data_IF_262077686955
#
_entry.id   IF_262077686955
#
_cell.length_a   1.000
_cell.length_b   1.000
_cell.length_c   1.000
_cell.angle_alpha   90.00
_cell.angle_beta   90.00
_cell.angle_gamma   90.00
#
_symmetry.space_group_name_H-M   'P 1'
#
loop_
_entity.id
_entity.type
_entity.pdbx_description
1 polymer ?
#
# COMPACT_ATOMS: atom_id res chain seq x y z
N UNK A 1 -44.43 10.52 -0.58
CA UNK A 1 -44.01 10.39 -2.10
C UNK A 1 -42.30 10.67 -1.80
N UNK A 2 -41.48 9.89 -1.58
CA UNK A 2 -40.22 10.50 -1.88
C UNK A 2 -39.89 10.37 -3.52
N UNK A 3 -39.01 11.34 -4.17
CA UNK A 3 -38.74 11.47 -5.48
C UNK A 3 -37.74 10.58 -5.79
N UNK A 4 -37.95 9.99 -6.55
CA UNK A 4 -36.42 8.76 -7.06
C UNK A 4 -36.04 9.41 -8.16
N UNK A 5 -34.42 10.05 -7.85
CA UNK A 5 -33.63 10.59 -8.79
C UNK A 5 -33.66 9.46 -9.85
N UNK A 6 -33.89 10.09 -11.37
CA UNK A 6 -33.74 9.24 -12.96
C UNK A 6 -32.23 9.51 -12.91
N UNK A 7 -31.76 7.92 -12.54
CA UNK A 7 -30.42 7.79 -13.47
C UNK A 7 -30.33 7.49 -15.18
N UNK A 8 -29.90 8.30 -15.38
CA UNK A 8 -29.79 8.40 -17.00
C UNK A 8 -28.70 7.33 -17.34
N UNK A 9 -29.25 6.61 -18.78
CA UNK A 9 -28.33 5.39 -18.99
C UNK A 9 -26.92 5.88 -20.17
N UNK A 10 -25.76 5.20 -19.68
CA UNK A 10 -25.10 4.84 -20.08
C UNK A 10 -24.85 5.67 -21.69
N UNK A 11 -23.81 6.67 -21.75
CA UNK A 11 -23.36 7.39 -23.07
C UNK A 11 -22.46 6.83 -23.81
N UNK A 12 -22.84 6.46 -24.83
CA UNK A 12 -21.69 5.87 -25.48
C UNK A 12 -20.19 6.54 -25.85
N UNK A 13 -19.81 7.20 -25.36
CA UNK A 13 -18.35 7.73 -24.91
C UNK A 13 -18.32 8.50 -23.58
N UNK A 14 -17.48 8.50 -22.86
CA UNK A 14 -16.40 9.58 -21.87
C UNK A 14 -17.60 10.76 -21.62
N UNK A 15 -17.36 10.53 -19.70
CA UNK A 15 -17.98 11.55 -18.96
C UNK A 15 -17.63 12.14 -18.90
N UNK A 16 -17.31 13.36 -18.23
CA UNK A 16 -16.51 14.52 -17.52
C UNK A 16 -16.84 14.65 -16.14
N UNK A 17 -17.77 14.32 -15.66
CA UNK A 17 -18.42 14.37 -13.98
C UNK A 17 -18.42 13.24 -13.12
N UNK A 18 -18.03 12.70 -11.82
CA UNK A 18 -18.50 11.54 -11.20
C UNK A 18 -20.04 11.50 -10.89
N UNK A 19 -20.73 11.11 -12.00
CA UNK A 19 -22.35 10.41 -11.96
C UNK A 19 -22.22 9.22 -11.21
N UNK A 20 -22.98 8.83 -10.66
CA UNK A 20 -23.76 7.19 -10.65
C UNK A 20 -23.94 6.69 -11.74
N UNK A 21 -23.37 5.68 -12.44
CA UNK A 21 -24.04 5.19 -13.64
C UNK A 21 -24.88 4.05 -13.45
N UNK A 22 -25.76 3.86 -13.95
CA UNK A 22 -26.66 2.68 -13.98
C UNK A 22 -25.50 1.70 -14.72
N UNK A 23 -24.98 0.42 -14.17
CA UNK A 23 -24.28 -0.47 -15.75
C UNK A 23 -24.89 -1.97 -15.47
N UNK A 24 -26.57 -1.81 -14.94
CA UNK A 24 -27.10 -2.93 -14.79
C UNK A 24 -27.50 -3.62 -16.11
N UNK A 25 -27.68 -2.76 -17.53
CA UNK A 25 -27.75 -3.77 -18.75
C UNK A 25 -26.44 -4.07 -19.15
N UNK A 26 -25.55 -3.70 -18.72
CA UNK A 26 -23.77 -4.68 -19.01
C UNK A 26 -24.06 -5.80 -17.68
N UNK A 27 -23.99 -5.29 -16.41
CA UNK A 27 -24.24 -6.85 -16.00
C UNK A 27 -25.28 -7.74 -16.12
N UNK A 28 -26.36 -7.22 -16.75
CA UNK A 28 -27.34 -8.88 -17.04
C UNK A 28 -26.86 -9.35 -18.30
N UNK A 29 -25.78 -9.05 -18.69
CA UNK A 29 -24.95 -9.85 -19.93
C UNK A 29 -24.30 -11.32 -19.12
N UNK A 30 -23.96 -11.49 -17.96
CA UNK A 30 -23.85 -12.44 -17.33
C UNK A 30 -24.31 -12.72 -15.72
N UNK A 31 -23.98 -14.28 -15.39
CA UNK A 31 -24.77 -14.89 -14.36
C UNK A 31 -23.87 -13.61 -13.25
N UNK A 32 -24.76 -12.37 -12.69
CA UNK A 32 -24.24 -11.96 -11.26
C UNK A 32 -23.43 -12.79 -10.28
N UNK A 33 -22.75 -12.79 -9.64
CA UNK A 33 -21.81 -13.58 -8.51
C UNK A 33 -22.87 -13.37 -7.19
N UNK A 34 -23.19 -14.24 -6.34
CA UNK A 34 -24.13 -14.38 -5.26
C UNK A 34 -23.37 -13.11 -4.26
N UNK A 35 -24.31 -12.73 -3.91
CA UNK A 35 -23.10 -11.64 -2.97
C UNK A 35 -24.31 -11.85 -1.66
N UNK A 36 -23.01 -12.52 -0.51
CA UNK A 36 -23.74 -12.97 0.71
C UNK A 36 -23.84 -11.89 1.47
N UNK A 37 -25.29 -12.37 2.16
CA UNK A 37 -25.43 -11.20 3.53
C UNK A 37 -24.54 -11.29 4.72
N UNK A 38 -23.45 -12.64 4.64
CA UNK A 38 -22.79 -12.49 6.22
C UNK A 38 -22.13 -11.57 6.62
N UNK A 39 -22.35 -11.39 7.85
CA UNK A 39 -21.48 -10.25 8.85
C UNK A 39 -20.79 -10.91 9.92
N UNK A 40 -20.92 -11.95 10.07
CA UNK A 40 -20.06 -12.68 11.18
C UNK A 40 -18.45 -12.51 10.90
N UNK A 41 -18.37 -12.23 12.19
CA UNK A 41 -16.83 -11.68 12.45
C UNK A 41 -16.16 -12.39 13.90
N UNK A 42 -15.38 -12.92 13.87
CA UNK A 42 -14.45 -13.47 15.00
C UNK A 42 -13.03 -12.99 15.08
N UNK A 43 -12.98 -12.95 16.39
CA UNK A 43 -11.53 -12.38 16.89
C UNK A 43 -10.87 -13.25 17.08
N UNK A 44 -9.77 -13.46 16.64
CA UNK A 44 -8.92 -14.24 16.43
C UNK A 44 -7.77 -14.05 18.08
N UNK A 45 -7.89 -14.72 19.07
CA UNK A 45 -7.04 -14.72 19.80
C UNK A 45 -5.95 -15.67 20.39
N UNK A 46 -5.14 -14.74 21.50
CA UNK A 46 -4.02 -16.07 21.28
C UNK A 46 -3.21 -17.05 20.40
N UNK A 47 -2.45 -15.91 19.43
CA UNK A 47 -1.89 -16.17 18.13
C UNK A 47 -0.06 -16.12 18.24
N UNK A 48 -0.08 -15.86 20.01
CA UNK A 48 1.44 -15.96 20.37
C UNK A 48 2.34 -14.47 19.58
N UNK A 49 3.22 -15.21 18.85
CA UNK A 49 4.09 -13.88 17.99
C UNK A 49 3.61 -13.63 16.52
N UNK A 50 2.76 -14.81 15.86
CA UNK A 50 1.80 -15.17 14.78
C UNK A 50 2.93 -16.03 13.90
N UNK A 51 3.94 -16.00 14.12
CA UNK A 51 4.99 -17.40 13.55
C UNK A 51 4.98 -18.51 13.57
N UNK A 52 3.75 -19.25 12.53
CA UNK A 52 3.70 -20.62 12.83
C UNK A 52 4.58 -21.74 11.61
N UNK A 53 5.61 -22.36 12.27
CA UNK A 53 6.25 -23.69 11.61
C UNK A 53 4.75 -24.83 11.41
N UNK A 54 4.53 -24.79 9.75
CA UNK A 54 2.77 -25.54 9.89
C UNK A 54 2.90 -25.19 8.32
N UNK A 55 1.93 -26.52 8.31
CA UNK A 55 1.10 -26.66 6.38
C UNK A 55 -0.17 -25.52 6.73
N UNK A 56 0.01 -24.88 5.79
CA UNK A 56 -1.21 -23.61 5.28
C UNK A 56 -2.45 -24.62 4.98
N UNK A 57 -2.44 -25.71 4.54
CA UNK A 57 -3.41 -26.27 4.11
C UNK A 57 -4.40 -26.77 5.42
N UNK A 58 -3.87 -26.59 6.59
CA UNK A 58 -4.41 -26.92 7.96
C UNK A 58 -3.78 -25.54 8.66
N UNK A 59 -5.19 -24.69 8.98
CA UNK A 59 -5.18 -23.49 9.88
C UNK A 59 -5.46 -23.53 11.32
N UNK A 60 -6.11 -24.21 11.81
CA UNK A 60 -6.55 -24.96 13.27
C UNK A 60 -6.38 -23.95 13.99
N UNK A 61 -5.77 -23.41 14.42
CA UNK A 61 -5.14 -22.71 15.35
C UNK A 61 -6.20 -20.93 14.61
N UNK A 62 -6.56 -20.76 13.50
CA UNK A 62 -7.32 -19.84 13.44
C UNK A 62 -8.71 -19.99 13.22
N UNK A 63 -9.86 -19.45 13.63
CA UNK A 63 -11.04 -19.48 13.95
C UNK A 63 -11.60 -18.94 12.07
N UNK A 64 -13.20 -19.51 11.78
CA UNK A 64 -13.52 -18.71 10.76
C UNK A 64 -13.87 -17.13 11.21
N UNK A 65 -13.84 -16.73 9.87
CA UNK A 65 -13.77 -15.18 9.63
C UNK A 65 -13.17 -14.22 10.54
N UNK A 66 -12.24 -14.30 10.65
CA UNK A 66 -11.30 -13.85 11.92
C UNK A 66 -10.02 -12.93 10.71
N UNK A 67 -9.88 -12.87 9.63
CA UNK A 67 -8.88 -12.42 8.55
C UNK A 67 -9.20 -11.64 8.10
N UNK A 68 -8.50 -10.31 8.08
CA UNK A 68 -9.46 -9.38 7.24
C UNK A 68 -8.66 -9.45 5.50
N UNK A 69 -7.59 -9.13 5.71
CA UNK A 69 -6.79 -9.78 4.20
C UNK A 69 -6.00 -10.50 4.80
N UNK A 70 -5.51 -11.14 3.25
CA UNK A 70 -4.48 -12.02 3.18
C UNK A 70 -3.94 -11.69 1.88
N UNK A 71 -2.09 -11.25 2.02
CA UNK A 71 -1.17 -10.91 1.10
C UNK A 71 -0.29 -12.55 1.29
N UNK A 72 0.19 -12.45 0.30
CA UNK A 72 0.95 -13.71 -0.48
C UNK A 72 1.61 -12.97 -1.80
N UNK A 73 2.74 -14.38 -1.80
CA UNK A 73 3.39 -14.68 -3.24
C UNK A 73 3.77 -16.60 -2.93
N UNK A 74 2.98 -17.24 -3.51
CA UNK A 74 2.96 -18.32 -3.20
C UNK A 74 4.54 -18.72 -4.01
N UNK A 75 4.91 -20.17 -3.57
CA UNK A 75 6.19 -20.53 -4.27
C UNK A 75 6.37 -20.86 -5.96
N UNK A 76 7.00 -20.14 -6.61
CA UNK A 76 6.61 -20.44 -7.95
C UNK A 76 6.98 -21.92 -8.28
N UNK A 77 6.46 -22.50 -9.19
CA UNK A 77 6.81 -23.83 -9.57
C UNK A 77 8.01 -24.03 -10.94
N UNK A 78 9.12 -22.97 -10.82
CA UNK A 78 10.25 -22.72 -11.31
C UNK A 78 11.52 -22.69 -10.60
N UNK A 79 12.39 -23.06 -10.99
CA UNK A 79 14.02 -22.99 -10.27
C UNK A 79 14.73 -24.04 -10.41
N UNK A 80 16.05 -24.04 -9.56
CA UNK A 80 16.77 -25.16 -10.06
C UNK A 80 16.51 -26.04 -8.32
N UNK A 81 16.51 -24.91 -7.44
CA UNK A 81 16.18 -25.48 -6.10
C UNK A 81 14.90 -26.03 -5.95
N UNK A 82 13.60 -25.57 -7.27
CA UNK A 82 12.52 -26.66 -6.79
C UNK A 82 12.49 -27.99 -7.42
N UNK A 83 13.12 -27.86 -8.21
CA UNK A 83 13.50 -28.84 -8.88
C UNK A 83 14.27 -30.24 -8.77
N UNK A 84 15.70 -29.32 -7.42
CA UNK A 84 15.95 -30.98 -6.76
C UNK A 84 15.43 -30.92 -5.28
N UNK A 85 14.10 -30.30 -5.12
CA UNK A 85 12.98 -30.41 -3.74
C UNK A 85 12.20 -31.35 -4.57
N UNK A 86 11.49 -31.15 -5.70
CA UNK A 86 10.32 -32.18 -6.40
C UNK A 86 10.11 -33.61 -5.81
N UNK A 87 8.95 -33.35 -4.51
CA UNK A 87 8.80 -34.91 -4.32
C UNK A 87 9.43 -35.44 -3.07
N UNK A 88 9.86 -34.18 -2.55
CA UNK A 88 10.64 -34.46 -1.05
C UNK A 88 9.60 -33.72 -0.05
N UNK A 89 9.18 -33.83 1.03
CA UNK A 89 8.62 -33.29 2.11
C UNK A 89 7.23 -31.67 1.93
N UNK A 90 6.32 -32.70 1.17
CA UNK A 90 5.25 -31.39 0.98
C UNK A 90 5.26 -30.81 -0.32
N UNK A 91 6.23 -30.89 -1.22
CA UNK A 91 6.61 -29.85 -2.27
C UNK A 91 6.06 -30.86 -3.52
N UNK A 92 5.05 -29.91 -4.75
CA UNK A 92 4.70 -30.61 -5.30
C UNK A 92 5.29 -31.37 -6.89
N UNK A 93 5.02 -32.40 -7.01
CA UNK A 93 5.59 -33.09 -7.85
C UNK A 93 5.40 -32.94 -9.34
N UNK A 94 4.38 -32.07 -9.87
CA UNK A 94 3.94 -31.50 -11.10
C UNK A 94 3.30 -30.42 -10.94
N UNK A 95 3.31 -29.88 -11.78
CA UNK A 95 2.46 -28.36 -12.39
C UNK A 95 0.97 -28.97 -11.81
N UNK A 96 0.19 -29.25 -12.00
CA UNK A 96 -1.37 -29.74 -11.53
C UNK A 96 -1.17 -30.06 -9.94
N UNK A 97 -0.21 -30.76 -9.34
CA UNK A 97 0.09 -30.64 -8.07
C UNK A 97 -0.09 -29.58 -7.11
N UNK A 98 0.85 -28.80 -8.13
CA UNK A 98 0.97 -27.36 -7.11
C UNK A 98 -0.28 -26.36 -7.49
N UNK A 99 -1.49 -26.31 -8.48
CA UNK A 99 -2.48 -25.94 -8.68
C UNK A 99 -3.26 -26.28 -7.37
N UNK A 100 -3.23 -27.82 -7.27
CA UNK A 100 -4.18 -28.23 -6.23
C UNK A 100 -3.84 -28.16 -5.16
N UNK A 101 -2.58 -27.98 -4.48
CA UNK A 101 -1.71 -27.27 -3.21
C UNK A 101 -2.40 -25.86 -3.13
N UNK A 102 -2.39 -25.01 -4.15
CA UNK A 102 -2.76 -23.69 -4.03
C UNK A 102 -3.96 -23.73 -3.67
N UNK A 103 -5.31 -24.23 -4.21
CA UNK A 103 -6.38 -24.60 -4.04
C UNK A 103 -6.92 -24.76 -2.61
N UNK A 104 -6.15 -25.83 -2.21
CA UNK A 104 -6.56 -26.27 -0.35
C UNK A 104 -5.91 -25.05 0.06
N UNK A 105 -4.74 -24.24 0.36
CA UNK A 105 -4.44 -23.34 0.88
C UNK A 105 -5.57 -22.27 0.84
N UNK A 106 -5.63 -21.58 -0.20
CA UNK A 106 -6.97 -20.94 -0.40
C UNK A 106 -8.24 -21.46 -0.34
N UNK A 107 -8.44 -22.45 0.07
CA UNK A 107 -9.84 -22.92 0.52
C UNK A 107 -9.49 -22.91 2.19
N UNK A 108 -8.34 -22.66 2.97
CA UNK A 108 -8.19 -22.43 3.90
C UNK A 108 -8.62 -20.84 4.18
N UNK A 109 -7.71 -20.39 3.16
CA UNK A 109 -7.83 -18.72 3.12
C UNK A 109 -9.17 -18.02 3.05
N UNK A 110 -9.88 -18.77 2.38
CA UNK A 110 -11.68 -18.63 2.18
C UNK A 110 -12.28 -18.50 3.60
N UNK A 111 -11.43 -20.03 4.43
CA UNK A 111 -12.30 -20.22 5.18
C UNK A 111 -12.27 -19.02 6.52
N UNK A 112 -11.09 -18.94 6.92
CA UNK A 112 -10.59 -17.66 7.83
C UNK A 112 -11.00 -16.01 7.48
N UNK A 113 -11.14 -15.56 6.36
CA UNK A 113 -11.30 -14.27 5.51
C UNK A 113 -12.88 -13.92 6.20
N UNK A 114 -13.01 -13.01 6.79
CA UNK A 114 -14.21 -12.66 7.56
C UNK A 114 -15.19 -12.01 6.02
N UNK A 115 -16.06 -12.33 5.85
CA UNK A 115 -17.13 -11.62 4.75
C UNK A 115 -16.76 -10.28 4.03
N UNK A 116 -16.50 -10.32 3.44
CA UNK A 116 -15.40 -8.96 2.40
C UNK A 116 -14.40 -8.40 3.01
N UNK A 117 -13.27 -9.42 3.68
CA UNK A 117 -12.39 -9.63 3.49
C UNK A 117 -12.02 -10.35 2.18
N UNK A 118 -10.66 -9.53 1.88
CA UNK A 118 -9.95 -9.87 1.00
C UNK A 118 -8.38 -10.67 0.49
N UNK A 119 -8.46 -11.09 -0.77
CA UNK A 119 -7.01 -11.87 -0.67
C UNK A 119 -6.33 -11.32 -1.99
N UNK A 120 -5.12 -10.99 -1.72
CA UNK A 120 -4.36 -10.93 -2.93
C UNK A 120 -2.95 -11.45 -3.29
N UNK A 121 -2.84 -12.05 -3.77
CA UNK A 121 -2.06 -13.33 -4.59
C UNK A 121 -1.37 -12.38 -5.92
N UNK A 122 0.32 -12.31 -5.19
CA UNK A 122 1.23 -11.95 -6.21
C UNK A 122 2.37 -13.04 -6.77
N UNK A 123 1.51 -12.79 -8.20
CA UNK A 123 2.74 -14.29 -9.02
C UNK A 123 2.70 -13.49 -10.05
N UNK A 124 4.30 -14.27 -10.55
CA UNK A 124 4.78 -13.93 -11.66
C UNK A 124 4.70 -14.82 -12.76
N UNK A 125 4.33 -15.10 -14.42
CA UNK A 125 4.02 -15.99 -15.41
C UNK A 125 5.53 -16.47 -15.21
N UNK A 126 5.02 -18.32 -15.75
CA UNK A 126 5.87 -18.79 -15.63
C UNK A 126 6.25 -19.29 -17.20
N UNK A 127 7.75 -19.90 -17.56
CA UNK A 127 7.95 -20.57 -18.64
C UNK A 127 8.02 -19.59 -19.65
N UNK A 128 8.60 -19.80 -20.76
CA UNK A 128 8.53 -19.18 -21.89
C UNK A 128 8.50 -20.18 -23.55
N UNK A 129 8.63 -21.23 -23.54
CA UNK A 129 8.36 -22.23 -24.53
C UNK A 129 8.11 -23.64 -23.77
N UNK A 130 6.67 -23.60 -23.40
CA UNK A 130 5.65 -23.09 -23.14
C UNK A 130 5.38 -21.73 -22.14
N UNK A 131 4.35 -21.00 -22.78
CA UNK A 131 4.45 -19.48 -21.76
C UNK A 131 3.11 -19.66 -20.96
N UNK A 132 3.22 -20.15 -19.44
CA UNK A 132 2.29 -20.59 -18.61
C UNK A 132 1.50 -18.80 -18.33
N UNK A 133 0.07 -18.97 -18.05
CA UNK A 133 -0.37 -17.60 -17.21
C UNK A 133 -0.48 -17.96 -16.01
N UNK A 134 0.35 -18.27 -14.61
CA UNK A 134 0.06 -18.46 -13.25
C UNK A 134 -0.72 -17.03 -12.83
N UNK A 135 -1.01 -16.10 -13.16
CA UNK A 135 -1.86 -15.15 -12.92
C UNK A 135 -3.44 -15.66 -13.37
N UNK A 136 -3.60 -16.49 -14.55
CA UNK A 136 -4.86 -16.57 -14.90
C UNK A 136 -5.40 -18.15 -13.95
N UNK A 137 -4.13 -18.89 -13.76
CA UNK A 137 -4.96 -20.32 -12.86
C UNK A 137 -5.70 -19.85 -11.44
N UNK A 138 -4.29 -18.72 -11.09
CA UNK A 138 -5.22 -18.44 -9.78
C UNK A 138 -6.07 -17.39 -9.96
N UNK A 139 -6.55 -17.12 -11.20
CA UNK A 139 -7.64 -16.27 -11.27
C UNK A 139 -9.39 -17.83 -11.21
N UNK A 140 -8.84 -18.60 -12.20
CA UNK A 140 -10.03 -19.61 -12.22
C UNK A 140 -10.19 -20.28 -10.57
N UNK A 141 -8.70 -20.81 -9.87
CA UNK A 141 -9.31 -21.11 -8.83
C UNK A 141 -9.82 -19.97 -7.61
N UNK A 142 -9.61 -18.95 -7.83
CA UNK A 142 -10.19 -17.75 -6.57
C UNK A 142 -11.33 -17.73 -6.93
N UNK A 143 -11.65 -17.40 -8.13
CA UNK A 143 -13.29 -17.16 -8.42
C UNK A 143 -14.25 -18.17 -8.98
N UNK A 144 -14.02 -19.13 -10.14
CA UNK A 144 -14.33 -20.54 -10.09
C UNK A 144 -14.66 -21.62 -9.24
N UNK A 145 -13.12 -22.20 -8.89
CA UNK A 145 -13.13 -23.04 -7.67
C UNK A 145 -14.02 -23.08 -6.59
N UNK A 146 -13.41 -21.72 -6.15
CA UNK A 146 -13.73 -21.46 -4.48
C UNK A 146 -15.10 -20.21 -4.55
N UNK A 147 -15.25 -19.90 -6.03
CA UNK A 147 -16.52 -18.91 -5.68
C UNK A 147 -15.92 -17.29 -5.08
N UNK A 148 -15.03 -16.71 -4.93
CA UNK A 148 -14.41 -15.33 -4.21
C UNK A 148 -14.69 -14.35 -5.81
N UNK A 149 -15.04 -13.23 -5.29
CA UNK A 149 -15.64 -12.14 -5.78
C UNK A 149 -14.47 -11.14 -6.47
N UNK A 150 -14.01 -11.68 -7.63
CA UNK A 150 -12.98 -11.46 -8.50
C UNK A 150 -13.61 -9.42 -8.82
N UNK A 151 -12.06 -8.46 -7.74
CA UNK A 151 -11.68 -7.34 -7.83
C UNK A 151 -11.06 -6.41 -9.29
N UNK A 152 -10.26 -7.27 -9.76
CA UNK A 152 -8.95 -7.41 -10.45
C UNK A 152 -8.00 -7.25 -10.17
N UNK A 153 -6.87 -6.69 -11.16
CA UNK A 153 -5.93 -6.92 -10.80
C UNK A 153 -4.72 -5.69 -11.03
N UNK A 154 -3.56 -5.98 -9.73
CA UNK A 154 -2.83 -5.20 -10.17
C UNK A 154 -0.86 -5.53 -10.96
N UNK A 155 -1.20 -4.65 -12.03
CA UNK A 155 0.41 -4.88 -12.51
C UNK A 155 1.32 -4.22 -12.12
N UNK A 156 2.37 -5.27 -11.60
CA UNK A 156 3.10 -5.16 -10.36
C UNK A 156 4.68 -4.53 -11.60
N UNK A 157 4.92 -3.55 -11.59
CA UNK A 157 6.15 -3.17 -12.60
C UNK A 157 7.62 -3.19 -11.18
N UNK A 158 8.56 -4.20 -11.52
CA UNK A 158 9.44 -3.57 -10.97
C UNK A 158 11.10 -2.68 -11.23
N UNK A 159 10.80 -2.32 -12.09
CA UNK A 159 11.50 -0.43 -12.64
C UNK A 159 11.53 -0.82 -14.10
N UNK A 160 11.70 0.47 -14.30
CA UNK A 160 11.64 1.01 -16.14
C UNK A 160 12.98 0.69 -16.41
N UNK A 161 13.78 -0.08 -17.15
CA UNK A 161 15.00 -0.95 -17.89
C UNK A 161 15.94 -2.02 -16.91
N UNK A 162 15.03 -2.51 -15.75
CA UNK A 162 15.69 -3.30 -14.62
C UNK A 162 15.72 -4.99 -15.26
N UNK A 163 15.28 -5.31 -16.80
CA UNK A 163 15.58 -6.51 -16.83
C UNK A 163 16.61 -6.79 -17.53
N UNK A 164 17.72 -7.04 -16.45
CA UNK A 164 18.75 -7.60 -17.22
C UNK A 164 18.54 -9.32 -18.06
N UNK A 165 17.45 -9.25 -18.54
CA UNK A 165 16.90 -10.32 -19.04
C UNK A 165 17.68 -9.76 -20.90
N UNK A 166 18.68 -10.42 -21.35
CA UNK A 166 18.66 -10.35 -22.86
C UNK A 166 17.88 -11.56 -23.19
N UNK A 167 17.24 -12.13 -22.47
CA UNK A 167 16.39 -13.16 -23.43
C UNK A 167 15.03 -12.44 -24.34
N UNK A 168 16.17 -11.84 -25.59
CA UNK A 168 14.87 -11.27 -26.94
C UNK A 168 14.65 -12.39 -27.42
N UNK A 169 14.96 -14.04 -27.38
CA UNK A 169 14.67 -14.76 -28.16
C UNK A 169 15.42 -14.29 -29.79
N UNK A 170 14.85 -14.26 -30.94
CA UNK A 170 15.62 -13.43 -32.07
C UNK A 170 15.95 -12.54 -32.27
N UNK A 171 17.07 -11.78 -31.59
CA UNK A 171 17.53 -10.47 -31.44
C UNK A 171 17.25 -9.99 -32.73
N UNK A 172 16.80 -8.42 -32.91
CA UNK A 172 15.93 -7.49 -34.16
C UNK A 172 15.31 -8.23 -35.19
N UNK A 173 14.91 -9.49 -34.73
CA UNK A 173 14.06 -10.41 -36.02
C UNK A 173 12.45 -11.14 -35.43
N UNK A 174 12.05 -10.65 -36.61
CA UNK A 174 10.84 -11.47 -36.31
C UNK A 174 10.51 -12.69 -36.05
N UNK A 175 11.37 -13.62 -36.19
CA UNK A 175 11.63 -14.97 -36.50
C UNK A 175 11.06 -15.60 -35.14
N UNK A 176 11.53 -14.93 -34.26
CA UNK A 176 10.68 -16.05 -32.55
C UNK A 176 11.11 -14.05 -31.34
N UNK A 177 10.65 -13.30 -31.81
CA UNK A 177 10.71 -12.35 -31.12
C UNK A 177 10.25 -12.81 -29.37
N UNK A 178 10.50 -12.86 -28.33
CA UNK A 178 10.01 -13.08 -26.96
C UNK A 178 9.72 -11.75 -26.05
N UNK A 179 8.64 -11.71 -25.33
CA UNK A 179 7.86 -10.69 -24.71
C UNK A 179 9.49 -10.74 -23.30
N UNK A 180 9.27 -9.28 -22.40
CA UNK A 180 10.25 -9.49 -21.76
C UNK A 180 9.42 -9.37 -20.52
N UNK A 181 9.32 -10.20 -19.69
CA UNK A 181 8.40 -10.41 -18.46
C UNK A 181 9.22 -9.28 -17.30
N UNK A 182 8.55 -7.81 -17.24
CA UNK A 182 8.81 -6.72 -16.48
C UNK A 182 7.87 -6.28 -15.25
N UNK A 183 6.62 -7.43 -15.28
CA UNK A 183 5.61 -7.11 -14.34
C UNK A 183 5.48 -8.39 -13.79
N UNK A 184 4.85 -8.29 -12.63
CA UNK A 184 3.99 -9.06 -12.07
C UNK A 184 2.90 -9.16 -11.91
N UNK A 185 2.00 -10.23 -11.38
CA UNK A 185 0.15 -9.75 -11.07
C UNK A 185 0.17 -9.72 -9.75
N UNK A 186 -0.73 -9.17 -9.30
CA UNK A 186 -1.35 -9.13 -7.98
C UNK A 186 -3.01 -9.30 -8.31
N UNK A 187 -3.36 -10.80 -8.38
CA UNK A 187 -5.30 -11.31 -8.41
C UNK A 187 -5.49 -10.95 -6.79
N UNK A 188 -6.77 -9.78 -7.04
CA UNK A 188 -7.40 -9.57 -5.73
C UNK A 188 -8.60 -10.03 -5.99
N UNK A 189 -9.34 -11.19 -4.97
CA UNK A 189 -10.99 -11.00 -4.72
C UNK A 189 -10.99 -10.92 -2.92
N UNK A 190 -12.70 -11.51 -3.27
CA UNK A 190 -13.30 -10.92 -1.82
C UNK A 190 -13.83 -11.89 -1.33
N UNK A 191 -14.12 -12.25 -0.32
CA UNK A 191 -15.14 -13.21 0.01
C UNK A 191 -16.84 -13.02 0.41
N UNK A 192 -17.61 -13.57 -0.43
CA UNK A 192 -19.25 -13.52 -0.42
C UNK A 192 -19.76 -11.96 -0.42
N UNK A 193 -18.69 -10.90 -0.24
CA UNK A 193 -19.30 -9.33 -0.55
C UNK A 193 -18.63 -8.62 -0.84
N UNK A 194 -18.64 -7.35 -1.61
CA UNK A 194 -17.34 -6.24 -1.48
C UNK A 194 -17.27 -5.51 -0.37
N UNK A 195 -18.18 -4.83 0.06
CA UNK A 195 -18.17 -4.09 1.71
C UNK A 195 -17.60 -5.18 2.58
N UNK A 196 -17.01 -4.53 3.58
CA UNK A 196 -16.86 -4.95 4.80
C UNK A 196 -17.90 -5.21 5.91
N UNK A 197 -17.92 -6.66 6.62
CA UNK A 197 -19.44 -7.34 6.95
C UNK A 197 -19.79 -6.59 7.79
N UNK A 198 -19.26 -5.19 8.88
CA UNK A 198 -20.06 -4.68 9.03
C UNK A 198 -19.36 -3.41 9.04
N UNK A 199 -20.64 -2.25 9.08
CA UNK A 199 -20.25 -1.13 8.99
C UNK A 199 -19.23 0.21 9.91
N UNK A 200 -18.32 1.12 9.83
CA UNK A 200 -17.45 1.82 10.39
C UNK A 200 -18.31 2.02 11.73
N UNK A 201 -19.54 2.38 12.07
CA UNK A 201 -20.09 2.96 13.15
C UNK A 201 -20.42 1.70 14.36
N UNK A 202 -20.85 0.63 13.39
CA UNK A 202 -21.01 -0.66 14.02
C UNK A 202 -19.72 -1.46 14.69
N UNK A 203 -18.53 -1.13 13.67
CA UNK A 203 -17.20 -2.05 14.67
C UNK A 203 -17.12 -1.02 15.33
N UNK A 204 -17.07 0.24 15.42
CA UNK A 204 -16.14 1.03 17.02
C UNK A 204 -16.98 0.80 18.28
N UNK A 205 -18.70 0.30 18.18
CA UNK A 205 -19.38 0.42 19.00
C UNK A 205 -18.98 -1.25 19.69
N UNK A 206 -18.54 -2.43 18.69
CA UNK A 206 -18.23 -3.39 19.50
C UNK A 206 -16.58 -3.79 19.57
N UNK A 207 -15.82 -2.38 19.48
CA UNK A 207 -14.62 -2.57 19.81
C UNK A 207 -13.61 -2.60 18.67
N UNK A 208 -13.97 -3.28 17.39
CA UNK A 208 -12.94 -3.71 16.18
C UNK A 208 -12.23 -2.48 15.47
N UNK A 209 -11.63 -3.06 14.93
CA UNK A 209 -10.61 -1.91 13.98
C UNK A 209 -11.32 -1.23 12.84
N UNK A 210 -11.55 0.40 13.31
CA UNK A 210 -12.00 1.36 12.48
C UNK A 210 -11.22 2.36 11.89
N UNK A 211 -10.39 2.61 11.56
CA UNK A 211 -9.82 3.46 11.70
C UNK A 211 -8.71 3.29 10.17
N UNK A 212 -8.78 4.04 9.31
CA UNK A 212 -8.00 3.90 7.81
C UNK A 212 -6.91 4.69 8.25
N UNK A 213 -5.77 4.41 7.36
CA UNK A 213 -4.49 4.72 7.74
C UNK A 213 -4.09 5.99 6.31
N UNK A 214 -3.88 5.37 4.81
CA UNK A 214 -4.00 6.29 3.95
C UNK A 214 -4.76 7.50 4.13
N UNK A 215 -3.86 8.84 2.74
CA UNK A 215 -4.60 9.90 2.85
C UNK A 215 -5.26 9.60 1.60
N UNK A 216 -5.97 11.12 1.45
CA UNK A 216 -7.15 10.80 -0.11
C UNK A 216 -6.08 10.91 -1.14
N UNK A 217 -4.72 11.24 -1.18
CA UNK A 217 -3.66 11.29 -2.07
C UNK A 217 -3.16 10.15 -2.35
N UNK A 218 -2.81 9.27 -1.68
CA UNK A 218 -2.22 7.97 -1.40
C UNK A 218 -3.03 7.00 -1.32
N UNK A 219 -4.73 7.16 -1.39
CA UNK A 219 -5.76 6.25 -1.44
C UNK A 219 -5.85 6.12 -2.78
N UNK A 220 -6.17 7.61 -3.52
CA UNK A 220 -5.84 7.74 -4.99
C UNK A 220 -5.07 6.91 -5.72
N UNK A 221 -3.66 7.35 -5.62
CA UNK A 221 -2.49 6.40 -5.92
C UNK A 221 -2.53 4.46 -5.69
N UNK A 222 -3.15 4.32 -4.43
CA UNK A 222 -3.01 3.06 -4.29
C UNK A 222 -4.36 2.16 -5.12
N UNK A 223 -5.28 3.09 -5.48
CA UNK A 223 -6.62 2.69 -6.44
C UNK A 223 -6.14 2.83 -7.61
N UNK A 224 -4.81 2.82 -8.28
CA UNK A 224 -4.42 2.62 -9.61
C UNK A 224 -3.86 1.03 -10.07
N UNK A 225 -3.99 0.81 -11.01
CA UNK A 225 -3.71 -0.47 -11.30
C UNK A 225 -2.10 -0.97 -11.84
N UNK A 226 -1.50 -0.18 -11.79
CA UNK A 226 -0.13 0.39 -12.25
C UNK A 226 0.68 0.40 -11.24
N UNK A 227 1.34 -0.36 -10.36
CA UNK A 227 1.75 -0.03 -9.30
C UNK A 227 3.72 -0.08 -10.06
N UNK A 228 4.72 0.95 -9.42
CA UNK A 228 5.85 1.02 -10.26
C UNK A 228 6.92 0.98 -8.47
N UNK A 229 7.54 -0.26 -8.23
CA UNK A 229 7.81 -0.49 -6.84
C UNK A 229 8.88 -1.42 -7.26
N UNK A 230 10.25 -0.56 -6.69
CA UNK A 230 11.67 -1.54 -6.79
C UNK A 230 12.01 -2.42 -6.30
N UNK A 231 12.07 -3.76 -6.61
CA UNK A 231 12.55 -4.62 -5.83
C UNK A 231 13.38 -4.49 -4.74
N UNK A 232 13.77 -5.40 -3.94
CA UNK A 232 14.53 -5.44 -2.44
C UNK A 232 16.13 -6.31 -3.34
N UNK A 233 17.06 -6.15 -2.83
CA UNK A 233 18.30 -6.62 -2.67
C UNK A 233 18.12 -8.09 -2.34
N UNK A 234 18.09 -9.04 -2.72
CA UNK A 234 18.12 -10.52 -1.79
C UNK A 234 19.24 -10.77 -1.48
N UNK A 235 20.61 -10.06 -1.59
CA UNK A 235 21.55 -10.58 -0.71
C UNK A 235 21.57 -9.36 0.38
N UNK A 236 20.45 -9.03 1.19
CA UNK A 236 20.36 -8.13 2.12
C UNK A 236 19.72 -9.23 2.96
N UNK A 237 18.65 -9.67 2.67
CA UNK A 237 17.74 -10.14 3.46
C UNK A 237 17.51 -11.68 3.63
N UNK A 238 18.46 -12.42 3.15
CA UNK A 238 19.32 -13.76 3.05
C UNK A 238 18.01 -14.82 2.84
N UNK A 239 16.77 -14.60 1.92
CA UNK A 239 16.06 -14.97 1.22
C UNK A 239 16.53 -14.60 -0.39
N UNK A 240 16.02 -16.28 -1.05
CA UNK A 240 16.10 -16.09 -2.48
C UNK A 240 15.70 -15.10 -3.37
N UNK A 241 13.84 -15.00 -2.93
CA UNK A 241 13.10 -14.04 -3.51
C UNK A 241 12.18 -13.34 -2.71
N UNK A 242 12.16 -12.66 -1.97
CA UNK A 242 11.25 -11.17 -1.23
C UNK A 242 11.02 -10.97 -1.78
N UNK A 243 9.64 -10.20 -2.39
CA UNK A 243 9.17 -9.47 -2.38
C UNK A 243 9.90 -7.80 -1.64
N UNK A 244 9.45 -7.03 -2.44
CA UNK A 244 9.59 -5.87 -1.36
C UNK A 244 8.57 -5.22 -0.35
N UNK A 245 8.93 -4.56 0.53
CA UNK A 245 7.79 -4.85 2.05
C UNK A 245 7.27 -3.45 1.37
N UNK A 246 7.49 -2.45 0.55
CA UNK A 246 6.37 -1.63 0.06
C UNK A 246 5.32 -1.57 -0.39
N UNK A 247 4.89 -3.63 -1.37
CA UNK A 247 3.88 -3.88 -1.58
C UNK A 247 2.89 -4.43 -0.84
N UNK A 248 3.14 -5.35 -0.02
CA UNK A 248 2.23 -5.53 0.73
C UNK A 248 1.82 -4.50 2.03
N UNK A 249 2.46 -3.58 2.38
CA UNK A 249 1.63 -2.33 3.24
C UNK A 249 1.83 -1.72 2.20
N UNK A 250 1.43 -1.16 1.06
CA UNK A 250 0.33 -0.97 0.23
C UNK A 250 -0.62 -1.75 0.10
N UNK A 251 -1.12 -2.87 -0.34
CA UNK A 251 -2.55 -3.71 0.18
C UNK A 251 -2.87 -3.51 0.92
N UNK A 252 -2.17 -3.59 2.68
CA UNK A 252 -2.03 -3.49 3.80
C UNK A 252 -3.59 -2.46 4.23
N UNK A 253 -2.54 -1.36 3.97
CA UNK A 253 -2.84 0.18 3.77
C UNK A 253 -4.34 0.48 3.13
N UNK A 254 -4.50 0.21 2.11
CA UNK A 254 -5.27 0.12 0.93
C UNK A 254 -6.88 -0.99 1.36
N UNK A 255 -6.56 -2.14 2.16
CA UNK A 255 -7.80 -2.82 2.32
C UNK A 255 -7.87 -3.10 3.83
N UNK A 256 -7.36 -2.68 4.49
CA UNK A 256 -7.48 -2.97 6.30
C UNK A 256 -7.28 -1.72 7.03
N UNK A 257 -8.48 -1.93 8.09
CA UNK A 257 -7.90 -0.63 9.15
C UNK A 257 -7.10 -1.16 10.09
N UNK A 258 -6.42 -0.17 10.60
CA UNK A 258 -5.47 -0.28 11.57
C UNK A 258 -5.88 -1.22 13.07
N UNK A 259 -5.32 -1.85 13.18
CA UNK A 259 -5.93 -3.54 14.06
C UNK A 259 -5.64 -4.67 13.36
N UNK A 260 -6.44 -4.86 12.22
CA UNK A 260 -6.83 -5.90 11.38
C UNK A 260 -5.69 -6.89 11.38
N UNK A 261 -6.11 -7.99 11.79
CA UNK A 261 -5.24 -9.02 11.42
C UNK A 261 -5.21 -9.31 9.70
N UNK A 262 -4.09 -9.42 9.58
CA UNK A 262 -3.29 -9.99 8.30
C UNK A 262 -2.78 -11.07 8.31
N UNK A 263 -3.07 -12.45 7.00
CA UNK A 263 -2.42 -13.48 6.85
C UNK A 263 -1.42 -13.13 5.56
N UNK A 264 -0.48 -14.37 5.76
CA UNK A 264 0.28 -14.99 4.85
C UNK A 264 0.40 -16.03 5.02
N UNK A 265 -0.19 -17.19 4.12
CA UNK A 265 -0.07 -18.72 3.94
C UNK A 265 1.33 -18.94 3.55
N UNK A 266 1.96 -18.41 3.16
CA UNK A 266 3.54 -19.03 2.34
C UNK A 266 4.86 -17.50 3.08
N UNK A 267 4.81 -17.70 4.18
CA UNK A 267 5.56 -16.29 4.97
C UNK A 267 7.16 -16.23 4.42
N UNK A 268 7.36 -17.07 4.02
CA UNK A 268 9.13 -17.37 4.01
C UNK A 268 9.65 -16.32 5.15
N UNK A 269 10.77 -15.64 4.79
CA UNK A 269 11.33 -14.93 5.50
C UNK A 269 10.22 -13.89 6.28
N UNK A 270 9.01 -13.34 6.15
CA UNK A 270 8.10 -12.85 6.61
C UNK A 270 7.93 -11.49 6.53
N UNK A 271 8.02 -10.94 5.12
CA UNK A 271 7.98 -9.64 4.43
C UNK A 271 6.57 -8.78 4.77
N UNK A 272 5.08 -10.13 4.73
CA UNK A 272 3.92 -9.42 4.62
C UNK A 272 3.70 -9.41 5.97
N UNK A 273 4.33 -10.16 7.06
CA UNK A 273 4.23 -9.61 8.71
C UNK A 273 4.91 -8.70 9.14
N UNK A 274 6.17 -8.38 8.76
CA UNK A 274 6.71 -6.74 8.96
C UNK A 274 6.32 -6.00 8.31
N UNK A 275 5.56 -5.92 6.89
CA UNK A 275 4.52 -4.53 6.78
C UNK A 275 3.53 -4.43 7.48
N UNK A 276 2.67 -5.59 7.93
CA UNK A 276 1.63 -5.17 9.00
C UNK A 276 1.98 -4.58 10.22
N UNK A 277 3.27 -5.16 10.60
CA UNK A 277 3.52 -4.37 11.76
C UNK A 277 4.11 -2.80 12.05
N UNK A 278 4.76 -2.55 10.62
CA UNK A 278 4.86 -1.23 10.10
C UNK A 278 3.68 -0.44 10.05
N UNK A 279 2.66 -1.20 9.44
CA UNK A 279 1.41 -0.11 9.27
C UNK A 279 0.64 -0.94 10.46
N UNK A 280 0.88 -0.99 11.75
CA UNK A 280 -0.07 -1.35 13.06
C UNK A 280 -1.06 -2.38 12.87
N UNK A 281 -0.89 -3.55 11.79
CA UNK A 281 -1.82 -4.38 11.99
C UNK A 281 -1.33 -5.66 12.57
N UNK A 282 -2.21 -6.60 13.08
CA UNK A 282 -2.00 -7.59 13.66
C UNK A 282 -1.57 -9.07 12.64
N UNK A 283 -0.92 -9.43 12.54
CA UNK A 283 -0.27 -10.36 11.48
C UNK A 283 -0.18 -11.92 11.98
N UNK A 284 -0.61 -13.21 11.12
CA UNK A 284 -0.21 -14.25 11.63
C UNK A 284 0.18 -14.87 9.72
N UNK A 285 1.28 -15.65 10.37
CA UNK A 285 2.17 -16.35 8.45
C UNK A 285 2.48 -17.96 9.28
N UNK A 286 2.32 -18.78 8.29
CA UNK A 286 3.00 -19.80 8.15
C UNK A 286 3.44 -20.47 7.09
N UNK A 287 4.52 -21.09 7.79
CA UNK A 287 5.62 -21.91 6.22
C UNK A 287 6.23 -23.11 7.07
N UNK A 288 6.51 -24.01 6.13
CA UNK A 288 7.10 -25.37 6.37
C UNK A 288 8.63 -25.61 6.68
N UNK A 289 9.37 -24.36 6.55
CA UNK A 289 10.47 -24.30 6.82
C UNK A 289 10.99 -23.70 8.14
N UNK A 290 10.85 -24.54 9.32
CA UNK A 290 11.04 -23.55 10.40
C UNK A 290 12.84 -22.55 10.56
N UNK A 291 13.91 -22.66 9.33
CA UNK A 291 14.54 -21.94 9.23
C UNK A 291 13.99 -19.90 8.46
N UNK A 292 13.18 -20.35 7.87
CA UNK A 292 12.50 -19.19 7.34
C UNK A 292 11.26 -19.08 8.41
N UNK A 293 10.61 -19.42 9.12
CA UNK A 293 10.02 -19.13 9.99
C UNK A 293 10.98 -18.33 11.44
N UNK A 294 12.09 -18.85 11.76
CA UNK A 294 12.82 -18.37 12.53
C UNK A 294 13.65 -16.71 12.18
N UNK A 295 13.91 -16.63 11.17
CA UNK A 295 14.36 -15.41 10.15
C UNK A 295 13.21 -14.31 10.67
N UNK A 296 11.94 -14.82 10.18
CA UNK A 296 10.50 -13.83 10.11
C UNK A 296 10.77 -13.44 11.53
N UNK A 297 10.58 -14.15 12.00
CA UNK A 297 10.52 -13.81 13.94
C UNK A 297 11.70 -12.59 14.34
N UNK A 298 13.01 -13.27 13.91
CA UNK A 298 13.75 -12.17 13.93
C UNK A 298 13.77 -10.83 13.52
N UNK A 299 13.45 -10.77 12.40
CA UNK A 299 13.04 -9.70 11.46
C UNK A 299 11.91 -9.16 12.03
N UNK A 300 10.61 -9.56 12.63
CA UNK A 300 10.02 -8.94 13.65
C UNK A 300 10.50 -8.05 14.94
N UNK A 301 11.34 -9.02 15.69
CA UNK A 301 11.51 -8.30 16.80
C UNK A 301 12.36 -7.70 16.38
N UNK A 302 13.40 -7.26 15.84
CA UNK A 302 14.43 -6.35 15.37
C UNK A 302 13.75 -5.05 14.27
N UNK A 303 12.45 -5.24 14.22
CA UNK A 303 11.54 -4.10 13.43
C UNK A 303 12.44 -2.43 14.22
N UNK A 304 12.73 -1.60 13.41
CA UNK A 304 13.01 -0.30 13.55
C UNK A 304 11.67 -0.13 13.96
N UNK A 305 10.96 0.64 15.10
CA UNK A 305 9.75 1.28 15.09
C UNK A 305 9.59 2.44 14.13
N UNK A 306 10.59 2.51 13.59
CA UNK A 306 10.94 3.30 11.92
C UNK A 306 8.96 3.29 11.58
N UNK A 307 8.15 4.59 11.71
CA UNK A 307 6.91 4.51 10.77
C UNK A 307 6.87 4.06 9.22
N UNK A 308 5.67 3.40 8.81
CA UNK A 308 5.67 2.64 7.43
C UNK A 308 5.44 4.63 6.86
N UNK A 309 6.51 4.68 5.38
CA UNK A 309 5.82 6.14 4.83
C UNK A 309 4.52 6.63 4.85
N UNK A 310 3.54 5.47 4.52
CA UNK A 310 2.49 5.53 5.00
C UNK A 310 1.14 6.32 6.03
N UNK A 311 2.34 6.20 7.01
CA UNK A 311 1.94 6.69 8.71
C UNK A 311 1.63 8.44 8.51
N UNK A 312 2.29 8.89 7.69
CA UNK A 312 2.27 10.33 7.92
C UNK A 312 1.20 11.22 6.66
N UNK A 313 0.33 10.56 6.54
CA UNK A 313 -0.96 10.75 5.67
C UNK A 313 -2.03 12.37 5.61
N UNK A 314 -1.62 13.10 4.48
CA UNK A 314 -1.99 14.60 4.69
C UNK A 314 -2.94 14.81 5.87
N UNK A 315 -4.50 14.75 5.51
CA UNK A 315 -5.16 14.57 6.99
C UNK A 315 -4.64 15.07 8.50
N UNK A 316 -4.06 13.32 8.78
CA UNK A 316 -3.81 13.40 10.15
C UNK A 316 -2.22 13.95 10.06
N UNK A 317 -1.51 14.56 9.08
CA UNK A 317 -0.17 14.88 9.17
C UNK A 317 -0.82 16.73 9.12
N UNK A 318 -1.84 17.18 8.52
CA UNK A 318 -1.89 18.25 8.66
C UNK A 318 -2.48 18.19 10.02
N UNK A 319 -3.14 17.79 10.51
CA UNK A 319 -4.11 17.91 12.26
C UNK A 319 -2.82 17.51 12.72
N UNK A 320 -1.59 16.78 12.93
CA UNK A 320 -0.06 16.56 13.46
C UNK A 320 0.44 18.32 12.90
N UNK A 321 1.03 18.67 12.04
CA UNK A 321 1.48 19.79 12.08
C UNK A 321 0.84 21.07 12.51
N UNK A 322 -0.87 21.13 11.85
CA UNK A 322 -1.08 22.11 12.80
C UNK A 322 -1.33 22.11 14.94
N UNK A 323 -1.44 20.88 15.15
CA UNK A 323 -1.05 20.71 16.81
C UNK A 323 -0.04 21.01 16.98
N UNK A 324 1.32 20.39 16.70
CA UNK A 324 2.80 20.90 16.68
C UNK A 324 3.24 22.73 16.33
N UNK A 325 2.82 23.30 15.54
CA UNK A 325 2.51 24.86 15.30
C UNK A 325 1.55 25.13 16.30
N UNK A 326 0.32 25.01 16.84
CA UNK A 326 -0.20 25.79 18.03
C UNK A 326 0.76 25.36 18.99
N UNK A 327 1.04 24.39 19.46
CA UNK A 327 1.89 24.02 20.39
C UNK A 327 2.97 24.97 20.60
N UNK A 328 3.86 25.38 19.62
CA UNK A 328 4.76 26.28 19.31
C UNK A 328 4.48 27.75 19.25
N UNK A 329 2.98 28.05 19.55
CA UNK A 329 2.81 29.17 20.03
C UNK A 329 1.93 29.89 18.83
N UNK A 330 1.83 29.37 17.49
CA UNK A 330 1.00 29.76 16.78
C UNK A 330 -0.56 29.75 16.83
N UNK A 331 -1.08 31.07 16.21
CA UNK A 331 -2.30 30.83 16.28
C UNK A 331 -2.56 30.78 14.58
N UNK A 332 -3.59 29.68 14.58
CA UNK A 332 -3.95 29.05 13.60
C UNK A 332 -5.05 29.57 13.08
N UNK A 333 -5.20 30.16 11.37
CA UNK A 333 -6.02 31.44 10.71
C UNK A 333 -6.79 30.59 10.22
N UNK A 334 -6.39 29.65 9.23
CA UNK A 334 -6.97 29.03 7.98
C UNK A 334 -6.38 27.94 7.52
N UNK A 335 -6.79 26.61 7.23
CA UNK A 335 -6.57 24.95 6.62
C UNK A 335 -6.98 25.52 5.16
N UNK A 336 -6.24 24.56 4.20
CA UNK A 336 -6.22 24.61 2.72
C UNK A 336 -6.81 26.02 1.93
N UNK A 337 -6.20 27.03 2.20
CA UNK A 337 -6.40 28.11 1.79
C UNK A 337 -5.64 28.67 0.26
N UNK A 338 -6.89 28.74 -0.83
CA UNK A 338 -6.22 29.24 -2.21
C UNK A 338 -5.28 30.86 -1.88
N UNK A 339 -4.12 31.17 -2.44
CA UNK A 339 -3.31 31.99 -1.97
C UNK A 339 -2.26 31.99 -3.43
N UNK A 340 -2.57 33.00 -3.83
CA UNK A 340 -2.02 32.78 -5.82
C UNK A 340 -2.16 31.61 -6.77
N UNK A 341 -3.04 31.24 -6.70
CA UNK A 341 -3.24 29.69 -7.54
C UNK A 341 -2.96 28.81 -6.83
N UNK A 342 -1.95 28.84 -5.52
CA UNK A 342 -1.88 27.07 -4.84
C UNK A 342 -3.01 27.39 -3.59
N UNK A 343 -2.90 25.81 -3.48
CA UNK A 343 -3.07 25.53 -1.77
C UNK A 343 -2.64 25.76 -0.94
N UNK A 344 -2.24 26.66 -0.09
CA UNK A 344 -1.37 26.31 1.42
C UNK A 344 -2.07 25.96 2.22
N UNK A 345 -1.21 24.86 3.06
CA UNK A 345 -1.88 23.75 3.93
C UNK A 345 -2.44 24.40 5.45
N UNK A 346 -1.64 25.34 5.72
CA UNK A 346 -1.73 26.12 7.19
C UNK A 346 -1.88 27.82 7.24
N UNK A 347 -2.83 28.74 7.64
CA UNK A 347 -2.17 30.11 7.90
C UNK A 347 -2.27 29.85 9.25
N UNK A 348 -1.00 30.93 9.64
CA UNK A 348 -0.89 30.94 11.50
C UNK A 348 -0.76 32.32 11.87
N UNK A 349 -0.53 32.97 12.63
CA UNK A 349 0.21 33.57 13.02
C UNK A 349 1.24 33.80 14.16
N UNK A 350 2.07 34.28 14.24
CA UNK A 350 3.04 34.27 15.17
C UNK A 350 2.55 35.08 16.50
N UNK A 351 3.17 34.99 17.95
CA UNK A 351 3.01 35.46 18.69
C UNK A 351 3.55 37.38 18.48
N UNK A 352 4.72 37.14 17.93
CA UNK A 352 5.10 38.55 17.56
C UNK A 352 3.94 39.14 16.46
N UNK A 353 3.44 38.43 16.14
CA UNK A 353 2.23 39.06 14.99
C UNK A 353 2.41 38.81 13.78
N UNK A 354 3.67 38.58 13.19
CA UNK A 354 3.85 38.28 12.18
C UNK A 354 3.00 36.75 11.25
N UNK A 355 2.44 37.14 9.93
CA UNK A 355 1.89 36.65 9.31
C UNK A 355 2.30 35.24 8.87
N UNK A 356 2.46 33.74 8.72
CA UNK A 356 3.06 32.70 8.29
C UNK A 356 1.62 31.69 7.26
N UNK A 357 2.85 31.36 5.80
CA UNK A 357 1.74 30.57 5.49
C UNK A 357 2.43 29.31 5.08
N UNK A 358 2.45 28.16 6.06
CA UNK A 358 2.88 26.76 5.92
C UNK A 358 2.42 25.66 5.41
N UNK A 359 2.99 25.16 4.55
CA UNK A 359 2.76 24.24 3.26
C UNK A 359 3.42 23.32 4.48
N UNK A 360 2.02 21.79 4.20
CA UNK A 360 2.30 20.50 4.63
C UNK A 360 3.00 19.83 3.90
N UNK A 361 3.92 19.18 3.54
CA UNK A 361 3.94 18.69 2.18
C UNK A 361 3.66 16.81 2.88
N UNK A 362 3.44 15.92 2.35
CA UNK A 362 3.85 14.41 2.50
C UNK A 362 4.95 14.22 1.73
N UNK A 363 6.40 13.35 2.59
CA UNK A 363 7.42 13.52 2.17
C UNK A 363 7.65 13.39 0.96
N UNK A 364 8.73 14.03 0.81
CA UNK A 364 9.31 13.90 -0.55
C UNK A 364 10.21 12.69 -1.11
N UNK A 365 9.86 11.12 -0.19
CA UNK A 365 10.09 10.45 -0.32
C UNK A 365 8.64 9.48 -1.22
N UNK A 366 7.56 9.94 -0.89
CA UNK A 366 6.11 9.20 -1.50
C UNK A 366 6.04 10.20 -3.33
N UNK A 367 6.80 9.89 -4.21
CA UNK A 367 6.26 10.01 -5.47
C UNK A 367 5.12 9.42 -6.01
N UNK A 368 4.39 10.36 -5.98
CA UNK A 368 2.93 9.81 -6.96
C UNK A 368 3.48 9.26 -8.18
N UNK A 369 2.77 8.37 -9.00
CA UNK A 369 3.57 7.63 -9.67
C UNK A 369 3.85 8.35 -11.44
N UNK A 370 4.86 8.02 -11.36
CA UNK A 370 5.96 8.66 -12.11
C UNK A 370 7.11 10.35 -12.10
N UNK A 371 6.62 10.51 -10.80
CA UNK A 371 7.68 11.58 -10.26
C UNK A 371 8.71 11.49 -10.05
N UNK A 372 9.90 12.16 -9.78
CA UNK A 372 10.60 11.52 -8.50
C UNK A 372 11.00 12.31 -7.35
N UNK A 373 12.03 11.84 -6.48
CA UNK A 373 12.03 12.68 -4.99
C UNK A 373 11.88 14.14 -5.35
N UNK A 374 12.95 14.42 -6.33
CA UNK A 374 13.66 15.65 -6.75
C UNK A 374 12.21 16.34 -7.91
N UNK A 375 11.65 15.70 -8.26
CA UNK A 375 10.16 16.42 -9.11
C UNK A 375 9.22 16.75 -7.95
N UNK A 376 8.98 16.48 -6.77
CA UNK A 376 8.14 16.13 -5.39
C UNK A 376 8.89 17.52 -4.44
N UNK A 377 10.35 17.66 -4.72
CA UNK A 377 11.08 18.88 -3.91
C UNK A 377 10.78 19.99 -4.87
N UNK A 378 10.93 19.63 -6.20
CA UNK A 378 10.39 20.99 -7.11
C UNK A 378 9.23 21.56 -7.38
N UNK A 379 8.06 20.72 -7.08
CA UNK A 379 6.63 20.89 -6.89
C UNK A 379 6.70 21.88 -5.68
N UNK A 380 7.22 21.36 -4.57
CA UNK A 380 7.39 21.93 -2.59
C UNK A 380 7.67 23.34 -3.06
N UNK A 381 8.86 23.51 -4.05
CA UNK A 381 9.40 24.83 -4.17
C UNK A 381 9.22 25.79 -5.05
N UNK A 382 8.25 25.31 -6.13
CA UNK A 382 7.23 26.06 -7.42
C UNK A 382 6.27 26.83 -6.51
N UNK A 383 6.01 25.57 -5.38
CA UNK A 383 4.59 26.54 -4.62
C UNK A 383 5.44 27.80 -4.02
N UNK A 384 6.51 27.33 -2.67
CA UNK A 384 7.34 28.56 -1.87
C UNK A 384 6.83 29.74 -2.71
N UNK A 385 7.99 29.76 -4.32
CA UNK A 385 8.45 30.47 -5.12
C UNK A 385 6.89 31.78 -5.79
N UNK A 386 5.47 31.04 -5.22
CA UNK A 386 4.06 31.60 -5.92
C UNK A 386 4.03 32.29 -4.41
N UNK A 387 4.27 31.45 -2.60
CA UNK A 387 3.52 31.85 -1.93
C UNK A 387 4.63 33.29 -1.36
N UNK A 388 5.93 33.28 -2.08
CA UNK A 388 6.68 34.29 -1.43
C UNK A 388 6.61 35.73 -1.61
N UNK A 389 5.52 35.76 -2.90
CA UNK A 389 4.97 37.45 -3.00
C UNK A 389 4.52 37.96 -2.64
N UNK A 390 3.58 37.06 -1.13
CA UNK A 390 2.77 37.56 -0.36
C UNK A 390 3.60 38.28 0.71
N UNK A 391 2.85 38.99 1.72
CA UNK A 391 3.93 39.59 2.81
C UNK A 391 3.52 38.96 3.94
N UNK A 392 4.21 37.82 4.31
CA UNK A 392 3.93 36.86 4.74
C UNK A 392 5.14 35.62 4.83
N UNK A 393 5.70 34.94 6.22
CA UNK A 393 6.86 34.00 6.46
C UNK A 393 6.23 32.45 5.73
N UNK A 394 6.82 32.12 4.60
CA UNK A 394 6.49 30.78 4.35
C UNK A 394 7.67 29.79 4.80
N UNK A 395 7.03 28.88 5.48
CA UNK A 395 7.72 27.63 6.40
C UNK A 395 6.85 26.61 5.10
N UNK A 396 8.16 25.27 5.15
CA UNK A 396 7.78 24.06 4.62
C UNK A 396 7.81 23.25 5.93
N UNK A 397 6.45 22.20 5.74
CA UNK A 397 6.63 21.55 7.37
C UNK A 397 6.50 20.38 6.23
N UNK A 398 7.50 18.89 6.27
CA UNK A 398 7.15 17.80 5.71
C UNK A 398 7.55 16.39 6.82
N UNK A 399 7.03 15.01 6.28
CA UNK A 399 6.65 14.34 6.89
C UNK A 399 8.76 13.56 7.45
N UNK A 400 9.15 13.68 6.43
CA UNK A 400 10.39 13.54 6.30
C UNK A 400 11.44 14.25 4.74
N UNK A 401 12.72 14.81 5.51
CA UNK A 401 13.84 15.35 4.44
C UNK A 401 14.19 14.60 3.41
N UNK A 402 14.56 14.45 2.05
CA UNK A 402 15.66 14.05 1.62
C UNK A 402 16.39 13.46 2.17
N UNK A 403 16.74 12.10 1.60
CA UNK A 403 17.87 11.60 2.02
C UNK A 403 19.40 12.67 1.51
N UNK A 404 20.20 12.59 2.56
CA UNK A 404 21.39 13.68 2.37
C UNK A 404 22.22 13.38 0.98
N UNK A 405 22.84 13.69 0.41
CA UNK A 405 23.62 14.20 -0.78
C UNK A 405 22.72 13.68 -2.00
N UNK A 406 21.64 13.15 -2.21
CA UNK A 406 20.71 12.92 -3.22
C UNK A 406 20.45 14.05 -4.01
N UNK A 407 20.12 14.16 -5.10
CA UNK A 407 19.40 14.95 -6.40
C UNK A 407 18.81 16.02 -5.78
N UNK A 408 17.49 15.34 -4.41
CA UNK A 408 16.81 16.01 -4.20
C UNK A 408 17.17 16.84 -2.75
N UNK A 409 17.91 16.46 -2.10
CA UNK A 409 18.64 17.03 -0.66
C UNK A 409 19.67 18.12 -1.47
N UNK A 410 20.27 18.23 -2.85
CA UNK A 410 20.92 18.86 -3.57
C UNK A 410 19.95 20.58 -3.78
N UNK A 411 18.94 20.00 -4.67
CA UNK A 411 18.13 20.83 -4.93
C UNK A 411 17.35 21.78 -3.50
N UNK A 412 17.30 21.32 -2.89
CA UNK A 412 16.57 21.54 -1.80
C UNK A 412 17.07 22.62 -0.41
N UNK A 413 18.35 22.74 -0.71
CA UNK A 413 19.56 23.45 -0.16
C UNK A 413 20.19 24.59 -1.42
N UNK A 414 20.15 23.99 -2.05
CA UNK A 414 20.24 25.14 -3.02
C UNK A 414 19.32 26.53 -3.50
N UNK A 415 18.07 26.34 -2.97
CA UNK A 415 17.30 26.98 -2.80
C UNK A 415 17.55 27.83 -1.56
N UNK A 416 17.87 27.44 -0.38
CA UNK A 416 17.76 27.98 0.94
C UNK A 416 16.76 28.03 1.48
N UNK A 417 17.29 29.74 1.95
CA UNK A 417 16.08 30.63 2.99
C UNK A 417 15.56 31.41 1.79
N UNK A 418 15.90 31.52 0.23
CA UNK A 418 15.54 32.58 -0.39
C UNK A 418 13.97 32.69 -0.98
N UNK A 419 13.39 31.44 -0.72
CA UNK A 419 11.80 30.87 -1.24
C UNK A 419 11.42 30.78 0.24
N UNK A 420 11.94 30.21 1.41
CA UNK A 420 10.77 29.96 2.50
C UNK A 420 11.96 30.29 3.31
N UNK A 421 11.41 29.76 4.94
CA UNK A 421 12.41 30.63 6.37
C UNK A 421 13.20 29.11 6.50
N UNK A 422 12.00 28.02 6.21
CA UNK A 422 13.19 26.42 6.54
C UNK A 422 12.11 25.66 6.15
N UNK A 423 12.67 24.14 6.26
CA UNK A 423 12.25 23.02 5.78
C UNK A 423 12.32 22.02 7.34
N UNK A 424 11.09 22.33 7.95
CA UNK A 424 10.93 21.22 8.87
C UNK A 424 10.63 19.63 9.05
N UNK A 425 11.28 18.87 9.80
CA UNK A 425 10.42 17.29 10.16
C UNK A 425 10.01 17.47 10.78
N UNK A 426 8.18 17.14 10.75
CA UNK A 426 7.35 17.35 11.87
C UNK A 426 7.46 16.29 13.01
N UNK A 427 8.24 15.45 12.42
CA UNK A 427 8.36 14.36 13.82
C UNK A 427 9.72 14.14 14.41
N UNK A 428 10.18 15.42 13.90
CA UNK A 428 11.93 15.26 14.84
C UNK A 428 11.67 16.32 15.82
N UNK A 429 12.27 15.87 17.02
CA UNK A 429 11.99 15.90 18.36
C UNK A 429 12.72 17.70 18.35
N UNK A 430 13.67 18.35 17.58
CA UNK A 430 13.89 19.50 17.74
C UNK A 430 12.58 20.60 17.10
N UNK A 431 12.24 19.78 16.30
CA UNK A 431 11.32 20.73 15.81
C UNK A 431 10.29 21.58 16.41
N UNK A 432 9.45 21.62 17.43
CA UNK A 432 8.65 21.99 18.17
C UNK A 432 9.87 23.21 19.25
N UNK A 433 10.75 23.16 19.07
CA UNK A 433 11.51 24.35 19.94
C UNK A 433 12.04 25.03 18.63
N UNK A 434 12.25 24.84 17.51
CA UNK A 434 12.76 25.96 16.63
C UNK A 434 11.77 26.08 15.93
N UNK A 435 9.89 25.90 16.32
CA UNK A 435 8.90 26.64 15.73
C UNK A 435 8.48 27.81 16.94
N UNK A 436 9.27 27.21 17.93
CA UNK A 436 8.93 28.23 18.97
C UNK A 436 9.65 29.44 18.99
N UNK A 437 10.72 29.35 18.62
CA UNK A 437 11.54 30.68 18.07
C UNK A 437 11.12 31.64 16.84
N UNK A 438 10.60 30.72 15.98
CA UNK A 438 9.96 31.63 14.71
C UNK A 438 8.29 31.98 15.36
N UNK A 439 7.95 31.57 16.25
CA UNK A 439 6.54 32.46 17.00
C UNK A 439 6.98 33.34 17.63
N UNK A 440 7.91 33.63 17.99
CA UNK A 440 8.46 34.93 18.95
C UNK A 440 9.86 36.00 18.15
N UNK A 441 10.47 35.37 17.10
CA UNK A 441 11.50 35.91 16.79
C UNK A 441 10.62 36.79 15.35
N UNK A 442 11.17 37.85 14.92
CA UNK A 442 10.93 38.35 13.05
C UNK A 442 12.01 37.70 12.28
N UNK A 443 11.66 36.42 11.92
CA UNK A 443 12.62 35.60 11.16
C UNK A 443 13.21 36.90 10.12
N UNK A 444 12.81 37.48 9.62
CA UNK A 444 12.76 38.58 8.20
C UNK A 444 12.62 39.84 8.80
N UNK A 445 13.70 40.75 8.98
CA UNK A 445 13.52 42.35 8.99
C UNK A 445 14.27 42.65 7.59
#
# INVERSE_FOLDING_TARGET
MARQRRGTSTSNFGVSRREAHDASSFYARFQPPEISDDDHITVARELGDGCFVGDARSMDALPDNCVALVVTSPPYFAGKEYEEALGIDGVPGSYVEYLDLLRDVFTECKRVLEPGGRIAVNVANLGRKPYRSLSSDVIDILQDDLGLLLRGEIVWRKGRGMSGSCAWGSFASATNPVLRDTTERIIIASKGRFNRARSRARRAREGLPHEDSLSTDEFLEATLDVWEIHPESALRVGHPAPFPIALPERLINLYTFEGDLVLDPFMGSGTTLVAAARSRRCSVGYDLDPAYVEIARTRLAERSDEPSEYRLAGKKLLDVAANVVTDAGFSIVGRNRPVNGVVVSLTARGLNGASWLIDVSGGFTITQNGLSTADAVLRSLGKAAVLRQENANVLLLTSHLPRRATEADRILRAAGNTLFVDVLEILDDATPATLRSYATDHPFS
#
